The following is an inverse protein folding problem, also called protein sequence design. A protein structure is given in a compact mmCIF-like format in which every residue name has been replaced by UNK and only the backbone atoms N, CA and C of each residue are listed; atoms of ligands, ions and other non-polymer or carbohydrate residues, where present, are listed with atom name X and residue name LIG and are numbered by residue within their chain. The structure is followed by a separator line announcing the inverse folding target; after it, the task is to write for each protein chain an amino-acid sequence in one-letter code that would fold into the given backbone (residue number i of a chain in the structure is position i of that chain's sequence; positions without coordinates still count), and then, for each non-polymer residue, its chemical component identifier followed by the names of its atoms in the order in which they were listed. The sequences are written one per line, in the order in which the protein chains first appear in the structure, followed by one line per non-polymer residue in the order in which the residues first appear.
data_IF_479396341255
#
_entry.id   IF_479396341255
#
_cell.length_a   1.000
_cell.length_b   1.000
_cell.length_c   1.000
_cell.angle_alpha   90.00
_cell.angle_beta   90.00
_cell.angle_gamma   90.00
#
_symmetry.space_group_name_H-M   'P 1'
#
loop_
_entity.id
_entity.type
_entity.pdbx_description
1 polymer ?
#
# COMPACT_ATOMS: atom_id res chain seq x y z
N UNK A 1 -16.75 19.87 13.29
CA UNK A 1 -15.43 19.54 13.06
C UNK A 1 -14.17 20.52 12.82
N UNK A 2 -15.15 21.87 11.36
CA UNK A 2 -14.20 22.89 11.22
C UNK A 2 -13.73 23.83 12.52
N UNK A 3 -14.55 23.79 13.62
CA UNK A 3 -14.24 24.70 14.36
C UNK A 3 -12.67 24.66 15.40
N UNK A 4 -12.00 23.60 15.34
CA UNK A 4 -11.58 22.87 15.91
C UNK A 4 -9.85 22.61 14.86
N UNK A 5 -8.91 24.06 14.96
CA UNK A 5 -7.76 23.39 13.65
C UNK A 5 -7.27 23.06 14.31
N UNK A 6 -6.63 22.57 15.59
CA UNK A 6 -5.55 21.67 16.13
C UNK A 6 -5.92 20.28 16.14
N UNK A 7 -7.20 20.34 16.05
CA UNK A 7 -7.71 18.84 16.40
C UNK A 7 -8.17 18.15 14.49
N UNK A 8 -8.45 18.93 13.88
CA UNK A 8 -8.04 18.76 12.67
C UNK A 8 -6.76 18.92 12.22
N UNK A 9 -5.86 19.30 12.01
CA UNK A 9 -4.38 18.97 12.02
C UNK A 9 -3.93 17.76 12.54
N UNK A 10 -4.14 17.85 13.54
CA UNK A 10 -3.49 16.48 14.37
C UNK A 10 -4.60 15.12 13.73
N UNK A 11 -5.97 15.23 13.62
CA UNK A 11 -6.56 14.19 12.72
C UNK A 11 -5.78 14.01 11.27
N UNK A 12 -5.28 15.16 10.65
CA UNK A 12 -4.80 14.86 9.21
C UNK A 12 -3.81 14.43 9.10
N UNK A 13 -2.61 14.89 9.91
CA UNK A 13 -1.30 14.35 10.41
C UNK A 13 -0.82 13.52 11.12
N UNK A 14 -1.66 13.07 12.09
CA UNK A 14 -1.07 11.91 13.52
C UNK A 14 -2.03 10.96 13.93
N UNK A 15 -3.57 11.33 13.83
CA UNK A 15 -4.43 10.34 14.49
C UNK A 15 -5.99 10.42 13.85
N UNK A 16 -5.87 10.79 12.13
CA UNK A 16 -7.23 10.31 11.71
C UNK A 16 -7.37 9.32 10.65
N UNK A 17 -8.29 9.39 10.01
CA UNK A 17 -8.22 7.99 8.97
C UNK A 17 -7.13 7.70 7.40
N UNK A 18 -6.54 8.80 7.31
CA UNK A 18 -5.21 9.27 6.19
C UNK A 18 -4.64 10.04 7.16
N UNK A 19 -3.70 9.47 7.86
CA UNK A 19 -2.59 10.47 8.58
C UNK A 19 -1.37 11.00 7.46
N UNK A 20 -1.40 11.95 6.94
CA UNK A 20 0.09 12.33 6.03
C UNK A 20 1.20 11.92 6.18
N UNK A 21 1.45 11.94 7.61
CA UNK A 21 3.03 11.94 7.78
C UNK A 21 3.12 10.02 7.44
N UNK A 22 2.18 8.79 7.58
CA UNK A 22 2.55 7.95 6.78
C UNK A 22 2.70 7.65 5.90
N UNK A 23 2.14 8.59 5.16
CA UNK A 23 1.76 7.88 3.09
C UNK A 23 3.26 9.15 2.73
N UNK A 24 4.21 9.82 3.79
CA UNK A 24 5.17 10.51 3.23
C UNK A 24 6.14 9.80 3.22
N UNK A 25 6.09 8.62 4.44
CA UNK A 25 7.27 7.48 4.67
C UNK A 25 7.66 6.78 3.08
N UNK A 26 6.52 6.25 2.57
CA UNK A 26 6.02 5.75 1.04
C UNK A 26 7.07 7.06 0.10
N UNK A 27 6.17 8.04 0.05
CA UNK A 27 7.27 9.10 -1.37
C UNK A 27 8.42 9.35 -0.65
N UNK A 28 9.06 9.49 0.41
CA UNK A 28 10.06 9.43 0.89
C UNK A 28 11.40 8.40 0.24
N UNK A 29 10.51 7.20 -0.13
CA UNK A 29 11.64 5.67 0.14
C UNK A 29 11.24 5.90 -1.32
N UNK A 30 10.43 6.25 -1.96
CA UNK A 30 10.49 6.25 -3.38
C UNK A 30 11.24 7.25 -4.09
N UNK A 31 11.33 8.74 -3.34
CA UNK A 31 12.40 9.37 -4.10
C UNK A 31 13.37 9.35 -3.65
N UNK A 32 14.29 8.11 -2.50
CA UNK A 32 15.60 7.82 -2.46
C UNK A 32 15.54 6.50 -3.17
N UNK A 33 14.85 5.67 -3.94
CA UNK A 33 14.70 4.69 -4.67
C UNK A 33 15.07 5.11 -5.65
N UNK A 34 14.59 6.24 -6.81
CA UNK A 34 14.44 7.11 -7.61
C UNK A 34 15.89 7.51 -7.68
N UNK A 35 16.43 7.43 -6.94
CA UNK A 35 17.88 8.49 -6.88
C UNK A 35 18.97 7.06 -7.18
N UNK A 36 18.60 6.08 -6.84
CA UNK A 36 19.79 4.72 -6.89
C UNK A 36 19.74 4.20 -8.92
N UNK A 37 20.81 4.18 -9.15
CA UNK A 37 21.18 3.31 -10.36
C UNK A 37 20.19 2.22 -10.29
N UNK A 38 19.28 1.84 -10.53
CA UNK A 38 17.77 1.23 -11.37
C UNK A 38 18.08 -0.01 -12.33
N UNK A 39 19.49 0.25 -13.49
CA UNK A 39 19.57 -0.82 -14.34
C UNK A 39 20.93 -1.79 -13.56
N UNK A 40 21.12 -1.42 -12.50
CA UNK A 40 22.26 -2.02 -12.20
C UNK A 40 22.18 -2.93 -11.25
N UNK A 41 22.30 -4.37 -11.59
CA UNK A 41 21.96 -5.72 -10.88
C UNK A 41 21.81 -5.54 -9.47
N UNK A 42 23.05 -5.01 -9.14
CA UNK A 42 23.58 -4.92 -7.86
C UNK A 42 22.34 -4.51 -6.46
N UNK A 43 21.83 -3.04 -7.68
CA UNK A 43 20.99 -2.06 -7.00
C UNK A 43 19.88 -3.10 -7.16
N UNK A 44 19.29 -3.87 -7.78
CA UNK A 44 17.72 -4.42 -7.86
C UNK A 44 18.11 -6.26 -6.73
N UNK A 45 19.06 -6.59 -6.63
CA UNK A 45 19.40 -7.37 -5.69
C UNK A 45 19.71 -7.02 -4.00
N UNK A 46 20.14 -5.29 -4.18
CA UNK A 46 20.04 -4.83 -3.05
C UNK A 46 18.81 -4.55 -2.51
N UNK A 47 17.33 -4.22 -3.13
CA UNK A 47 16.38 -3.71 -3.14
C UNK A 47 15.22 -5.26 -2.92
N UNK A 48 15.81 -5.69 -3.54
CA UNK A 48 14.75 -7.22 -3.46
C UNK A 48 15.66 -7.97 -2.03
N UNK A 49 17.04 -8.21 -1.73
CA UNK A 49 17.35 -8.61 -0.05
C UNK A 49 16.97 -7.73 0.61
N UNK A 50 16.72 -6.60 0.90
CA UNK A 50 17.06 -5.20 1.71
C UNK A 50 15.17 -5.35 2.24
N UNK A 51 14.30 -5.23 1.05
CA UNK A 51 13.00 -5.49 1.19
C UNK A 51 12.58 -6.58 1.73
N UNK A 52 13.09 -7.65 1.57
CA UNK A 52 12.47 -9.30 2.26
C UNK A 52 13.06 -9.14 3.80
N UNK A 53 14.06 -8.83 3.57
CA UNK A 53 14.71 -8.26 5.58
C UNK A 53 13.90 -7.10 6.23
N UNK A 54 13.56 -6.30 6.00
CA UNK A 54 12.93 -5.34 6.28
C UNK A 54 10.95 -6.11 6.50
N UNK A 55 10.64 -6.14 5.26
CA UNK A 55 9.47 -6.78 5.42
C UNK A 55 9.30 -7.85 6.78
N UNK A 56 10.02 -8.98 6.47
CA UNK A 56 9.84 -10.33 7.91
C UNK A 56 10.67 -9.49 9.13
N UNK A 57 11.20 -8.88 9.40
CA UNK A 57 11.76 -8.38 10.36
C UNK A 57 10.52 -7.14 11.30
N UNK A 58 10.06 -6.40 10.63
CA UNK A 58 8.70 -6.10 11.07
C UNK A 58 7.86 -6.88 11.52
N UNK A 59 7.33 -7.74 10.61
CA UNK A 59 7.02 -9.14 10.74
C UNK A 59 6.89 -9.95 12.01
N UNK A 60 7.99 -10.08 12.28
CA UNK A 60 8.71 -10.60 13.54
C UNK A 60 8.53 -9.65 14.16
N UNK A 61 9.07 -8.86 14.43
CA UNK A 61 9.30 -7.82 15.56
C UNK A 61 7.67 -7.07 16.24
N UNK A 62 6.87 -7.33 15.26
CA UNK A 62 5.46 -6.89 15.27
C UNK A 62 4.86 -8.20 16.28
N UNK A 63 4.78 -9.17 15.89
CA UNK A 63 4.64 -10.13 16.74
C UNK A 63 5.21 -11.05 18.18
N UNK A 64 6.03 -10.27 17.93
CA UNK A 64 6.82 -10.61 19.58
C UNK A 64 6.32 -9.53 20.54
N UNK A 65 5.94 -8.26 20.12
CA UNK A 65 5.75 -7.10 20.71
C UNK A 65 4.12 -7.66 20.86
N UNK A 66 3.52 -8.08 20.11
CA UNK A 66 1.72 -7.97 20.31
C UNK A 66 1.84 -9.38 21.68
N UNK A 67 2.57 -10.20 20.95
CA UNK A 67 2.74 -11.46 22.46
C UNK A 67 2.96 -11.25 23.80
N UNK A 68 3.82 -9.99 24.14
CA UNK A 68 4.18 -9.56 25.30
C UNK A 68 3.02 -8.15 25.46
N UNK A 69 2.52 -7.17 24.96
CA UNK A 69 1.13 -6.69 24.89
C UNK A 69 0.22 -7.22 25.14
N UNK A 70 -0.17 -8.26 25.00
CA UNK A 70 -1.63 -9.30 24.87
C UNK A 70 -2.22 -9.37 25.92
N UNK A 71 -1.77 -9.10 27.13
CA UNK A 71 -2.52 -9.05 28.68
C UNK A 71 -2.65 -7.84 28.39
N UNK A 72 -2.14 -6.17 28.19
CA UNK A 72 -2.64 -5.19 28.29
C UNK A 72 -3.75 -4.71 27.15
N UNK A 73 -3.76 -5.57 25.53
CA UNK A 73 -4.64 -5.49 24.82
C UNK A 73 -6.30 -6.19 25.35
N UNK A 74 -5.60 -7.48 26.18
CA UNK A 74 -7.21 -7.51 26.55
C UNK A 74 -7.68 -6.92 27.81
N UNK A 75 -7.13 -6.12 28.54
CA UNK A 75 -7.53 -5.46 29.59
C UNK A 75 -7.88 -4.20 29.04
N UNK A 76 -7.27 -3.42 28.24
CA UNK A 76 -7.74 -1.90 28.07
C UNK A 76 -8.40 -2.10 26.20
N UNK A 77 -8.17 -3.28 25.80
CA UNK A 77 -8.64 -3.49 24.45
C UNK A 77 -9.97 -3.43 24.35
N UNK A 78 -10.98 -2.80 23.27
CA UNK A 78 -12.30 -3.08 22.92
C UNK A 78 -12.61 -4.87 23.15
N UNK A 79 -13.12 -5.54 23.76
CA UNK A 79 -13.20 -7.02 23.60
C UNK A 79 -14.04 -7.34 22.38
N UNK A 80 -14.22 -7.31 21.41
CA UNK A 80 -14.64 -7.42 20.25
C UNK A 80 -13.49 -7.28 19.14
N UNK A 81 -12.69 -6.72 19.65
CA UNK A 81 -11.63 -6.29 18.80
C UNK A 81 -10.13 -7.73 19.22
N UNK A 82 -10.04 -7.97 20.41
CA UNK A 82 -9.52 -8.67 21.23
C UNK A 82 -9.26 -10.01 21.28
N UNK A 83 -9.14 -11.23 20.35
CA UNK A 83 -9.31 -12.44 20.95
C UNK A 83 -9.20 -13.07 21.85
N UNK A 84 -9.73 -13.63 22.48
CA UNK A 84 -9.89 -14.42 23.74
C UNK A 84 -8.92 -15.73 22.93
N UNK A 85 -8.32 -16.91 23.89
CA UNK A 85 -7.58 -18.08 23.77
C UNK A 85 -6.37 -17.85 24.00
N UNK A 86 -5.75 -19.16 23.43
CA UNK A 86 -4.38 -18.98 23.01
C UNK A 86 -3.18 -17.76 22.72
N UNK A 87 -2.19 -17.38 23.27
CA UNK A 87 -1.73 -16.36 23.01
C UNK A 87 -1.46 -15.94 21.42
N UNK A 88 -0.99 -17.21 20.68
CA UNK A 88 -0.10 -17.56 19.36
C UNK A 88 -1.26 -17.64 18.62
N UNK A 89 -2.63 -17.91 18.83
CA UNK A 89 -4.05 -17.69 17.53
C UNK A 89 -4.43 -16.40 17.76
N UNK A 90 -4.02 -15.82 19.24
CA UNK A 90 -4.53 -14.42 19.11
C UNK A 90 -3.96 -13.25 18.72
N UNK A 91 -2.80 -13.36 18.68
CA UNK A 91 -1.61 -12.21 17.87
C UNK A 91 -2.20 -13.25 16.05
N UNK A 92 -1.95 -14.31 15.88
CA UNK A 92 -2.29 -14.31 14.47
C UNK A 92 -3.47 -13.57 13.78
N UNK A 93 -4.59 -13.98 14.89
CA UNK A 93 -5.56 -13.15 14.41
C UNK A 93 -5.85 -11.59 14.16
N UNK A 94 -5.22 -11.22 15.19
CA UNK A 94 -4.83 -9.56 15.23
C UNK A 94 -4.28 -9.18 14.28
N UNK A 95 -3.57 -9.72 13.98
CA UNK A 95 -2.69 -9.77 12.63
C UNK A 95 -3.19 -9.57 11.19
N UNK A 96 -4.37 -10.29 11.60
CA UNK A 96 -4.99 -10.60 10.03
C UNK A 96 -6.24 -9.63 9.61
N UNK A 97 -6.66 -9.24 10.90
CA UNK A 97 -8.05 -7.92 11.13
C UNK A 97 -7.44 -7.25 10.32
N UNK A 98 -7.43 -6.74 9.50
CA UNK A 98 -7.23 -4.77 8.86
C UNK A 98 -8.25 -3.92 9.60
N UNK A 99 -7.22 -3.10 10.08
CA UNK A 99 -8.00 -1.82 10.66
C UNK A 99 -8.03 -0.96 10.43
N UNK A 100 -7.94 -0.54 8.85
CA UNK A 100 -8.81 0.50 8.29
C UNK A 100 -7.94 1.97 9.07
N UNK A 101 -6.94 2.12 8.80
CA UNK A 101 -5.87 3.52 9.61
C UNK A 101 -6.18 3.70 11.19
N UNK A 102 -7.53 3.26 12.07
CA UNK A 102 -7.74 3.62 13.15
C UNK A 102 -7.31 2.39 14.32
N UNK A 103 -6.50 2.48 14.95
CA UNK A 103 -6.19 1.35 16.00
C UNK A 103 -6.82 1.71 17.22
N UNK A 104 -7.74 1.51 18.19
CA UNK A 104 -7.78 1.94 19.09
C UNK A 104 -6.80 2.68 19.89
N UNK A 105 -6.87 3.84 20.60
CA UNK A 105 -6.15 4.61 21.61
C UNK A 105 -5.72 4.09 23.19
N UNK A 106 -6.68 2.94 23.34
CA UNK A 106 -6.65 2.81 24.51
C UNK A 106 -5.08 2.55 25.34
N UNK A 107 -4.40 1.51 24.37
CA UNK A 107 -3.31 1.34 24.89
C UNK A 107 -1.98 1.44 23.58
N UNK A 108 -0.86 2.08 24.09
CA UNK A 108 0.35 2.09 23.04
C UNK A 108 0.35 1.03 22.57
N UNK A 109 0.25 -0.31 22.87
CA UNK A 109 0.92 -1.83 22.24
C UNK A 109 -0.47 -1.72 21.03
N UNK A 110 -1.05 -0.87 20.63
CA UNK A 110 -2.00 -0.98 19.53
C UNK A 110 -1.14 -1.06 18.23
N UNK A 111 -0.06 -0.12 18.95
CA UNK A 111 0.80 0.46 17.65
C UNK A 111 2.27 -0.58 17.12
N UNK A 112 2.16 -1.64 17.77
CA UNK A 112 2.86 -2.64 17.66
C UNK A 112 2.25 -3.66 16.48
N UNK A 113 1.09 -3.69 16.13
CA UNK A 113 0.53 -4.45 15.27
C UNK A 113 0.53 -4.10 13.95
N UNK A 114 1.14 -4.77 13.00
CA UNK A 114 1.62 -5.29 11.74
C UNK A 114 0.14 -5.42 10.97
N UNK A 115 -1.03 -5.29 11.37
CA UNK A 115 -2.20 -6.14 10.97
C UNK A 115 -2.71 -5.04 9.25
N UNK A 116 -3.55 -5.63 8.38
CA UNK A 116 -3.37 -5.03 7.05
C UNK A 116 -4.05 -3.28 6.98
N UNK A 117 -3.61 -2.37 6.79
CA UNK A 117 -3.77 -1.41 6.80
C UNK A 117 -4.20 -0.68 8.13
N UNK A 118 -3.48 -1.05 9.11
CA UNK A 118 -3.31 -0.66 10.23
C UNK A 118 -2.81 1.23 10.59
N UNK A 119 -1.82 0.93 9.39
CA UNK A 119 -0.86 2.37 9.21
C UNK A 119 -0.06 2.29 10.52
N UNK A 120 0.24 1.71 10.93
CA UNK A 120 1.25 1.42 12.36
C UNK A 120 2.26 1.03 11.78
N UNK A 121 3.67 1.51 12.42
CA UNK A 121 4.99 1.83 12.41
C UNK A 121 5.41 0.10 11.42
N UNK A 122 4.81 -0.87 12.13
CA UNK A 122 5.15 -1.90 11.52
C UNK A 122 4.76 -2.35 10.32
N UNK A 123 3.25 -1.97 10.07
CA UNK A 123 2.46 -2.11 8.93
C UNK A 123 3.37 -1.86 7.61
N UNK A 124 3.54 -0.82 8.11
CA UNK A 124 4.20 0.54 6.84
C UNK A 124 5.68 0.17 6.54
N UNK A 125 6.60 -0.50 7.27
CA UNK A 125 7.94 -0.62 7.29
C UNK A 125 7.41 -2.23 6.33
N UNK A 126 6.60 -3.30 7.03
CA UNK A 126 6.21 -4.45 6.27
C UNK A 126 6.08 -4.24 5.02
N UNK A 127 4.72 -3.91 4.89
CA UNK A 127 4.30 -3.82 3.00
C UNK A 127 5.36 -2.03 2.49
N UNK A 128 6.36 -1.55 3.07
CA UNK A 128 7.29 -0.92 1.99
C UNK A 128 8.64 -2.04 2.23
N UNK A 129 8.57 -3.00 2.74
CA UNK A 129 9.45 -4.41 2.59
C UNK A 129 9.43 -4.96 1.81
N UNK A 130 7.91 -5.06 1.56
CA UNK A 130 7.23 -6.38 0.21
C UNK A 130 7.38 -5.29 -0.76
N UNK A 131 7.19 -3.85 -0.95
CA UNK A 131 7.26 -3.17 -2.30
C UNK A 131 8.37 -3.17 -3.21
N UNK A 132 9.05 -2.80 -1.85
CA UNK A 132 10.73 -2.63 -2.40
C UNK A 132 11.49 -3.87 -2.92
N UNK A 133 10.77 -5.52 -2.27
CA UNK A 133 11.16 -7.11 -2.64
C UNK A 133 10.48 -6.98 -4.11
N UNK A 134 9.30 -6.39 -4.10
CA UNK A 134 9.01 -6.60 -5.40
C UNK A 134 9.32 -6.10 -6.83
N UNK A 135 9.71 -4.73 -6.36
CA UNK A 135 10.37 -3.58 -7.18
C UNK A 135 11.91 -4.61 -7.48
N UNK A 136 12.96 -5.18 -6.62
CA UNK A 136 13.93 -5.32 -6.44
C UNK A 136 13.74 -6.43 -7.27
N UNK A 137 12.89 -7.85 -7.08
CA UNK A 137 12.61 -8.66 -8.10
C UNK A 137 12.25 -8.57 -9.57
N UNK A 138 11.08 -7.58 -10.13
CA UNK A 138 10.84 -7.20 -11.42
C UNK A 138 12.32 -6.37 -12.21
N UNK A 139 13.21 -5.77 -11.51
CA UNK A 139 14.46 -5.24 -11.71
C UNK A 139 15.24 -5.85 -12.41
N UNK A 140 15.29 -7.26 -11.15
CA UNK A 140 16.05 -8.61 -11.73
C UNK A 140 15.75 -9.53 -12.92
N UNK A 141 14.23 -9.38 -12.81
CA UNK A 141 13.78 -10.31 -13.91
C UNK A 141 13.39 -9.85 -15.04
N UNK A 142 13.22 -8.30 -15.32
CA UNK A 142 13.45 -7.50 -16.29
C UNK A 142 14.28 -8.02 -17.80
N UNK A 143 15.04 -7.83 -17.44
CA UNK A 143 16.30 -8.34 -18.62
C UNK A 143 16.36 -9.61 -19.15
N UNK A 144 15.76 -10.62 -18.39
CA UNK A 144 15.77 -12.15 -18.39
C UNK A 144 14.20 -12.46 -19.28
N UNK A 145 13.93 -11.74 -19.12
CA UNK A 145 12.14 -12.35 -19.42
C UNK A 145 11.69 -11.16 -20.58
N UNK A 146 12.51 -10.26 -20.64
CA UNK A 146 12.44 -8.95 -21.84
C UNK A 146 12.64 -9.55 -23.29
N UNK A 147 13.21 -10.01 -23.54
CA UNK A 147 13.69 -10.86 -24.97
C UNK A 147 12.43 -12.19 -25.21
N UNK A 148 11.31 -12.36 -24.06
CA UNK A 148 10.51 -13.30 -24.31
C UNK A 148 9.25 -13.25 -24.77
N UNK A 149 8.91 -11.99 -23.75
CA UNK A 149 7.47 -11.67 -23.74
C UNK A 149 7.59 -11.04 -24.89
N UNK A 150 5.88 -10.79 -25.42
CA UNK A 150 5.38 -9.90 -26.22
C UNK A 150 5.42 -8.23 -26.01
N UNK A 151 5.97 -7.55 -26.65
CA UNK A 151 5.94 -6.18 -26.65
C UNK A 151 5.31 -5.82 -25.98
N UNK A 152 3.32 -6.56 -26.47
CA UNK A 152 1.89 -5.97 -26.24
C UNK A 152 2.16 -6.10 -24.76
N UNK A 153 2.68 -7.24 -24.08
CA UNK A 153 2.59 -7.16 -22.74
C UNK A 153 3.35 -6.24 -22.14
N UNK A 154 4.71 -6.38 -22.20
CA UNK A 154 5.61 -5.00 -21.27
C UNK A 154 4.66 -4.12 -21.55
N UNK A 155 4.00 -3.57 -22.70
CA UNK A 155 3.52 -2.20 -23.00
C UNK A 155 2.40 -1.80 -22.14
N UNK A 156 1.29 -3.13 -21.83
CA UNK A 156 0.32 -3.27 -21.23
C UNK A 156 0.38 -3.37 -19.45
N UNK A 157 1.55 -3.96 -18.90
CA UNK A 157 2.41 -3.31 -17.79
C UNK A 157 2.44 -1.91 -17.35
N UNK A 158 3.45 -1.72 -18.63
CA UNK A 158 3.92 -0.11 -18.23
C UNK A 158 2.75 0.95 -18.84
N UNK A 159 1.65 0.79 -19.40
CA UNK A 159 0.40 1.51 -19.55
C UNK A 159 -0.51 1.38 -18.33
N UNK A 160 -0.65 0.41 -17.60
CA UNK A 160 -1.18 -0.05 -16.01
C UNK A 160 -0.90 0.99 -15.39
N UNK A 161 1.00 0.98 -15.27
CA UNK A 161 1.26 1.65 -14.32
C UNK A 161 1.22 2.88 -14.50
N UNK A 162 1.28 3.49 -15.75
CA UNK A 162 0.76 4.78 -15.55
C UNK A 162 -0.39 5.38 -15.44
N UNK A 163 -1.53 4.85 -15.27
CA UNK A 163 -3.36 4.84 -15.04
C UNK A 163 -3.68 4.41 -14.12
N UNK A 164 -2.69 4.78 -12.85
CA UNK A 164 -2.96 3.86 -11.07
C UNK A 164 -4.10 4.54 -10.72
N UNK A 165 -3.99 5.61 -10.96
CA UNK A 165 -5.41 6.66 -10.15
C UNK A 165 -6.62 6.39 -10.86
N UNK A 166 -6.62 6.41 -12.65
CA UNK A 166 -7.36 6.16 -13.15
C UNK A 166 -8.38 4.83 -13.27
N UNK A 167 -7.31 3.70 -12.58
CA UNK A 167 -7.46 2.30 -12.35
C UNK A 167 -8.04 2.18 -10.93
N UNK A 168 -7.35 2.99 -10.19
CA UNK A 168 -7.95 2.91 -8.73
C UNK A 168 -9.30 3.55 -8.66
N UNK A 169 -9.65 4.67 -9.39
CA UNK A 169 -10.80 5.25 -9.42
C UNK A 169 -12.19 4.15 -9.69
N UNK A 170 -11.67 3.63 -10.91
CA UNK A 170 -12.66 2.53 -11.60
C UNK A 170 -12.73 1.51 -10.91
N UNK A 171 -11.87 0.93 -9.86
CA UNK A 171 -11.98 0.08 -8.97
C UNK A 171 -12.97 0.49 -7.78
N UNK A 172 -12.63 1.72 -7.26
CA UNK A 172 -13.41 2.51 -5.92
C UNK A 172 -15.09 1.92 -6.57
N UNK A 173 -15.18 2.93 -7.79
CA UNK A 173 -16.64 3.42 -8.16
C UNK A 173 -17.15 1.80 -8.97
N UNK A 174 -16.55 0.79 -8.98
CA UNK A 174 -17.32 -0.93 -8.92
C UNK A 174 -17.52 -2.03 -7.92
N UNK A 175 -16.61 -1.05 -7.05
CA UNK A 175 -16.85 -1.77 -5.06
C UNK A 175 -18.33 -0.94 -5.02
N UNK A 176 -18.60 0.23 -5.73
CA UNK A 176 -20.08 0.93 -4.63
C UNK A 176 -20.97 0.27 -6.04
N UNK A 177 -20.83 -0.79 -6.58
CA UNK A 177 -22.08 -1.37 -7.73
C UNK A 177 -22.68 -2.24 -6.68
N UNK A 178 -22.15 -2.64 -5.56
CA UNK A 178 -22.79 -4.50 -4.26
C UNK A 178 -23.35 -5.29 -5.73
N UNK A 179 -22.67 -5.40 -6.12
CA UNK A 179 -22.65 -7.12 -6.43
C UNK A 179 -22.68 -7.46 -5.22
N UNK A 180 -23.61 -8.98 -4.74
CA UNK A 180 -23.92 -9.42 -3.96
C UNK A 180 -23.46 -10.44 -3.45
N UNK A 181 -22.93 -10.92 -1.91
CA UNK A 181 -22.09 -12.11 -1.38
C UNK A 181 -21.52 -13.24 -2.13
N UNK A 182 -22.31 -13.61 -3.21
CA UNK A 182 -22.16 -14.96 -3.21
C UNK A 182 -21.18 -15.36 -4.22
N UNK A 183 -20.50 -14.60 -4.68
CA UNK A 183 -18.77 -15.20 -5.21
C UNK A 183 -17.74 -14.22 -5.15
N UNK A 184 -17.14 -14.17 -4.10
CA UNK A 184 -15.77 -13.46 -4.37
C UNK A 184 -14.82 -13.52 -5.19
N UNK A 185 -14.61 -14.58 -5.81
CA UNK A 185 -13.82 -15.53 -6.78
C UNK A 185 -14.51 -14.52 -7.93
N UNK A 186 -15.73 -14.56 -8.31
CA UNK A 186 -16.56 -13.58 -9.43
C UNK A 186 -16.41 -12.41 -9.61
N UNK A 187 -16.56 -11.96 -8.32
CA UNK A 187 -15.95 -10.43 -7.53
C UNK A 187 -15.10 -10.22 -8.36
N UNK A 188 -13.91 -11.00 -7.66
CA UNK A 188 -12.33 -10.66 -8.17
C UNK A 188 -12.01 -10.74 -9.69
N UNK A 189 -13.02 -11.57 -10.36
CA UNK A 189 -12.83 -11.89 -12.17
C UNK A 189 -13.41 -10.74 -12.84
N UNK A 190 -14.76 -10.46 -12.27
CA UNK A 190 -15.08 -9.17 -12.73
C UNK A 190 -14.06 -7.90 -12.66
N UNK A 191 -13.31 -7.63 -11.48
CA UNK A 191 -12.59 -6.82 -10.90
C UNK A 191 -11.50 -6.60 -11.98
N UNK A 192 -10.81 -7.87 -11.88
CA UNK A 192 -9.41 -7.67 -13.19
C UNK A 192 -10.15 -7.83 -14.66
N UNK A 193 -11.17 -8.64 -15.08
CA UNK A 193 -11.57 -7.89 -16.33
C UNK A 193 -11.76 -6.74 -16.59
N UNK A 194 -12.57 -5.84 -15.55
CA UNK A 194 -12.67 -4.49 -15.84
C UNK A 194 -11.33 -3.85 -15.85
N UNK A 195 -10.55 -4.22 -14.80
CA UNK A 195 -8.92 -3.04 -15.06
C UNK A 195 -8.62 -3.51 -16.45
N UNK A 196 -8.42 -4.75 -16.48
CA UNK A 196 -8.17 -5.55 -18.20
C UNK A 196 -8.88 -4.73 -19.23
N UNK A 197 -10.05 -4.96 -19.52
CA UNK A 197 -10.85 -4.22 -20.29
C UNK A 197 -10.75 -2.65 -20.62
N UNK A 198 -10.75 -1.84 -19.32
CA UNK A 198 -10.36 -0.61 -19.34
C UNK A 198 -8.96 -0.05 -19.44
N UNK A 199 -8.14 -0.66 -19.04
CA UNK A 199 -6.41 -0.68 -19.36
C UNK A 199 -6.43 -0.28 -20.98
N UNK A 200 -6.78 -1.70 -21.65
CA UNK A 200 -6.76 -2.21 -23.03
C UNK A 200 -7.36 -0.89 -23.57
N UNK A 201 -8.78 -0.98 -23.52
CA UNK A 201 -9.56 0.47 -24.26
C UNK A 201 -8.96 1.45 -24.32
N UNK A 202 -8.25 2.29 -22.74
CA UNK A 202 -7.68 3.30 -22.94
C UNK A 202 -6.33 3.55 -23.84
N UNK A 203 -5.75 2.08 -23.46
CA UNK A 203 -4.26 2.14 -24.45
C UNK A 203 -4.45 2.14 -25.89
N UNK A 204 -5.87 2.44 -26.60
CA UNK A 204 -6.17 2.33 -27.97
C UNK A 204 -6.28 3.85 -28.28
N UNK A 205 -6.42 4.70 -27.36
CA UNK A 205 -7.01 6.36 -27.55
C UNK A 205 -5.67 7.16 -26.92
N UNK A 206 -4.95 6.84 -25.90
CA UNK A 206 -3.95 7.68 -25.29
C UNK A 206 -2.82 6.74 -24.49
N UNK A 207 -2.00 7.64 -23.99
CA UNK A 207 -0.67 7.05 -23.51
C UNK A 207 -0.83 7.17 -21.95
N UNK A 208 -1.49 7.98 -21.37
CA UNK A 208 -1.80 8.44 -20.06
C UNK A 208 -3.27 8.40 -19.93
N UNK A 209 -3.69 8.06 -18.85
CA UNK A 209 -5.24 7.97 -18.16
C UNK A 209 -5.71 9.45 -18.04
N UNK A 210 -7.20 9.57 -17.95
CA UNK A 210 -7.79 10.90 -18.32
C UNK A 210 -7.93 11.51 -16.94
N UNK A 211 -7.57 11.05 -15.39
CA UNK A 211 -7.36 11.19 -14.37
C UNK A 211 -6.05 11.71 -14.45
N UNK A 212 -4.57 11.20 -14.36
CA UNK A 212 -3.60 11.54 -14.59
C UNK A 212 -3.28 13.28 -15.30
N UNK A 213 -3.42 12.79 -16.72
CA UNK A 213 -4.04 14.07 -17.45
C UNK A 213 -4.30 15.22 -17.10
N UNK A 214 -5.45 15.16 -16.58
CA UNK A 214 -6.19 16.76 -15.67
C UNK A 214 -5.08 16.90 -14.29
N UNK A 215 -4.85 15.97 -13.63
CA UNK A 215 -3.76 15.97 -12.29
C UNK A 215 -2.47 17.09 -13.13
N UNK A 216 -1.94 16.32 -14.39
CA UNK A 216 -0.70 16.75 -14.72
C UNK A 216 -0.86 18.46 -15.51
N UNK A 217 -2.08 18.52 -15.98
CA UNK A 217 -2.66 19.86 -16.35
C UNK A 217 -2.57 20.85 -15.03
N UNK A 218 -3.04 20.21 -13.72
CA UNK A 218 -3.42 21.38 -12.29
C UNK A 218 -2.11 21.66 -12.50
N UNK A 219 -0.88 21.25 -12.39
CA UNK A 219 0.35 21.58 -11.98
C UNK A 219 1.30 22.05 -12.51
N UNK A 220 0.83 23.44 -13.19
CA UNK A 220 1.24 24.46 -13.41
C UNK A 220 2.21 25.61 -12.61
N UNK A 221 3.22 24.93 -11.72
CA UNK A 221 3.95 25.77 -10.99
C UNK A 221 4.75 24.87 -10.08
N UNK A 222 6.17 25.37 -10.29
CA UNK A 222 7.43 24.99 -10.08
C UNK A 222 8.57 25.34 -11.34
N UNK A 223 7.96 24.69 -12.50
CA UNK A 223 9.49 24.88 -13.64
C UNK A 223 10.18 26.21 -13.99
N UNK A 224 9.41 27.15 -13.11
CA UNK A 224 9.79 28.30 -13.71
C UNK A 224 11.17 29.44 -12.63
N UNK A 225 11.61 28.56 -11.85
CA UNK A 225 12.77 28.73 -10.65
C UNK A 225 13.25 28.38 -10.75
N UNK A 226 14.34 28.15 -11.81
CA UNK A 226 15.82 28.01 -12.46
C UNK A 226 16.27 28.84 -13.10
N UNK A 227 16.54 30.02 -13.04
CA UNK A 227 17.52 31.12 -13.52
C UNK A 227 19.10 30.19 -13.50
#
# INVERSE_FOLDING_TARGET
LLAHPVVLARALTLTGYYPALQWIAYLLVGVAVGRLALGRARTAAWLLGGGVALAVLARLTSDVLLRQGLAALRAAGPADLVPGGPTGEAVGRLQLQGRFGVPPTTTWWWQAGASPHTATPFDLAHTIGCALAVLGLALLLAPAAGPRLPRAVVAALAAAGSTTLTLYTVHVVALTARVGPADRRLLLAVHVLLAVVLATAWRRWHRRGPLEHLVSRATPATRHLRH
#
